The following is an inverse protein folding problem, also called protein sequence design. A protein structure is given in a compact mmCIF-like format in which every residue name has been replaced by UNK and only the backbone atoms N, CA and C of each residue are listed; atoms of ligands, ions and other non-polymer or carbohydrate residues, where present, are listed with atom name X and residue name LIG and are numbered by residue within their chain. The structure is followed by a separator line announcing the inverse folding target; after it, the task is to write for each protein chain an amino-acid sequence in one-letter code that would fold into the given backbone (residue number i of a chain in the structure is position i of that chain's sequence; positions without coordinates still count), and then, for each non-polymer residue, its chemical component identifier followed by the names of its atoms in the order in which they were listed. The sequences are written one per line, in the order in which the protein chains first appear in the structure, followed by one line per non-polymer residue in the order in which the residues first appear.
data_IF_255510087012
#
_entry.id   IF_255510087012
#
_cell.length_a   1.000
_cell.length_b   1.000
_cell.length_c   1.000
_cell.angle_alpha   90.00
_cell.angle_beta   90.00
_cell.angle_gamma   90.00
#
_symmetry.space_group_name_H-M   'P 1'
#
loop_
_entity.id
_entity.type
_entity.pdbx_description
1 polymer ?
#
# COMPACT_ATOMS: atom_id res chain seq x y z
N UNK A 1 -11.55 -2.62 10.00
CA UNK A 1 -10.74 -4.17 10.92
C UNK A 1 -11.50 -5.19 9.49
N UNK A 2 -12.68 -5.58 9.86
CA UNK A 2 -13.37 -6.04 8.92
C UNK A 2 -12.80 -6.81 7.98
N UNK A 3 -12.88 -5.73 7.27
CA UNK A 3 -12.13 -5.21 5.41
C UNK A 3 -10.82 -5.92 5.08
N UNK A 4 -9.77 -5.51 6.43
CA UNK A 4 -8.91 -5.86 6.69
C UNK A 4 -8.49 -7.03 6.58
N UNK A 5 -9.46 -8.22 7.35
CA UNK A 5 -9.13 -9.19 8.07
C UNK A 5 -9.73 -9.77 6.36
N UNK A 6 -10.35 -9.57 5.78
CA UNK A 6 -11.14 -10.13 4.62
C UNK A 6 -10.02 -10.35 3.35
N UNK A 7 -8.90 -8.98 3.27
CA UNK A 7 -8.26 -8.62 2.48
C UNK A 7 -7.21 -9.80 3.05
N UNK A 8 -6.61 -9.87 4.11
CA UNK A 8 -5.39 -11.01 4.68
C UNK A 8 -5.48 -13.02 4.37
N UNK A 9 -7.08 -12.81 4.10
CA UNK A 9 -7.38 -14.30 3.80
C UNK A 9 -6.62 -15.39 3.22
N UNK A 10 -5.99 -14.57 2.07
CA UNK A 10 -5.09 -15.66 0.59
C UNK A 10 -3.94 -15.52 1.62
N UNK A 11 -3.00 -14.89 2.15
CA UNK A 11 -2.19 -14.92 3.23
C UNK A 11 -2.52 -15.79 4.68
N UNK A 12 -3.46 -15.51 5.25
CA UNK A 12 -3.54 -16.29 6.41
C UNK A 12 -3.96 -17.64 6.15
N UNK A 13 -4.49 -18.41 4.61
CA UNK A 13 -4.73 -19.54 3.80
C UNK A 13 -3.32 -20.82 3.69
N UNK A 14 -2.21 -19.38 3.62
CA UNK A 14 -1.24 -19.61 3.15
C UNK A 14 -0.02 -20.57 4.77
N UNK A 15 -1.13 -20.30 6.05
CA UNK A 15 -0.22 -20.83 6.78
C UNK A 15 -0.41 -22.76 6.81
N UNK A 16 1.02 -22.73 7.42
CA UNK A 16 0.88 -24.66 7.57
C UNK A 16 -1.01 -25.51 8.47
N UNK A 17 -1.24 -24.07 9.27
CA UNK A 17 -2.57 -24.74 10.04
C UNK A 17 -3.95 -25.15 9.07
N UNK A 18 -3.46 -24.33 7.93
CA UNK A 18 -5.20 -24.37 6.93
C UNK A 18 -4.88 -25.10 5.88
N UNK A 19 -3.92 -25.84 5.38
CA UNK A 19 -3.36 -26.55 4.46
C UNK A 19 -4.34 -27.85 4.06
N UNK A 20 -4.90 -28.70 5.04
CA UNK A 20 -5.54 -29.77 4.72
C UNK A 20 -7.32 -29.48 5.43
N UNK A 21 -7.65 -27.51 5.61
CA UNK A 21 -8.72 -27.55 6.09
C UNK A 21 -10.07 -27.48 5.40
N UNK A 22 -10.87 -27.62 5.49
CA UNK A 22 -12.51 -27.68 4.92
C UNK A 22 -12.39 -25.82 5.14
N UNK A 23 -11.77 -25.07 5.54
CA UNK A 23 -12.01 -23.62 5.78
C UNK A 23 -11.20 -23.28 4.31
N UNK A 24 -10.26 -24.06 4.51
CA UNK A 24 -9.27 -23.48 3.24
C UNK A 24 -10.16 -23.59 1.59
N UNK A 25 -11.08 -24.68 1.75
CA UNK A 25 -12.03 -24.29 0.22
C UNK A 25 -13.27 -23.13 0.21
N UNK A 26 -13.27 -22.74 1.31
CA UNK A 26 -14.44 -21.88 1.82
C UNK A 26 -13.86 -20.37 1.63
N UNK A 27 -12.91 -19.92 1.86
CA UNK A 27 -11.69 -18.75 2.16
C UNK A 27 -10.89 -18.51 0.48
N UNK A 28 -11.15 -19.84 -0.05
CA UNK A 28 -10.26 -19.78 -1.42
C UNK A 28 -11.50 -18.95 -2.33
N UNK A 29 -12.28 -19.20 -2.32
CA UNK A 29 -13.59 -18.17 -3.18
C UNK A 29 -13.44 -16.24 -2.78
N UNK A 30 -13.11 -16.11 -1.52
CA UNK A 30 -12.70 -15.00 -0.75
C UNK A 30 -11.62 -14.20 -1.65
N UNK A 31 -10.62 -15.36 -1.84
CA UNK A 31 -9.11 -14.96 -2.31
C UNK A 31 -9.12 -14.13 -3.37
N UNK A 32 -10.02 -14.70 -4.40
CA UNK A 32 -10.74 -14.24 -5.57
C UNK A 32 -10.67 -12.77 -5.95
N UNK A 33 -11.45 -12.71 -4.68
CA UNK A 33 -11.71 -10.64 -4.09
C UNK A 33 -11.11 -9.62 -3.74
N UNK A 34 -9.69 -10.34 -3.54
CA UNK A 34 -9.33 -9.52 -2.26
C UNK A 34 -8.64 -7.95 -3.17
N UNK A 35 -8.51 -8.15 -4.33
CA UNK A 35 -8.71 -6.48 -4.68
C UNK A 35 -9.43 -5.80 -4.74
N UNK A 36 -10.79 -6.32 -4.72
CA UNK A 36 -12.08 -6.00 -4.78
C UNK A 36 -12.37 -4.99 -3.69
N UNK A 37 -12.17 -5.77 -2.57
CA UNK A 37 -12.00 -5.26 -1.20
C UNK A 37 -10.89 -4.20 -0.74
N UNK A 38 -10.01 -3.96 -1.38
CA UNK A 38 -8.98 -3.17 -1.17
C UNK A 38 -9.88 -1.59 -1.55
N UNK A 39 -10.51 -1.76 -2.55
CA UNK A 39 -10.92 -0.92 -3.64
C UNK A 39 -12.18 -0.25 -2.87
N UNK A 40 -13.32 -1.26 -2.74
CA UNK A 40 -14.28 -0.73 -2.16
C UNK A 40 -13.92 -0.28 -0.56
N UNK A 41 -12.79 -0.68 0.02
CA UNK A 41 -12.85 0.14 1.55
C UNK A 41 -12.29 1.10 1.37
N UNK A 42 -11.69 1.43 0.37
CA UNK A 42 -10.99 2.82 -0.19
C UNK A 42 -12.63 3.60 -0.38
N UNK A 43 -13.06 3.05 -1.43
CA UNK A 43 -14.29 4.21 -1.93
C UNK A 43 -15.84 4.09 -0.59
N UNK A 44 -15.60 3.15 0.34
CA UNK A 44 -15.94 3.43 1.41
C UNK A 44 -15.95 4.74 2.72
N UNK A 45 -14.45 4.77 2.49
CA UNK A 45 -13.91 5.85 3.35
C UNK A 45 -14.26 7.32 2.74
N UNK A 46 -14.04 7.44 1.73
CA UNK A 46 -14.63 8.55 0.62
C UNK A 46 -15.88 8.98 0.95
N UNK A 47 -17.35 8.05 0.93
CA UNK A 47 -18.68 7.72 1.44
C UNK A 47 -18.78 8.25 2.59
N UNK A 48 -18.15 7.98 3.52
CA UNK A 48 -18.10 8.13 4.77
C UNK A 48 -17.93 9.55 5.25
N UNK A 49 -16.21 10.15 4.50
CA UNK A 49 -16.21 11.70 4.49
C UNK A 49 -16.72 12.70 4.09
N UNK A 50 -16.80 12.13 3.10
CA UNK A 50 -17.84 13.40 2.06
C UNK A 50 -18.93 12.95 2.35
N UNK A 51 -20.21 12.15 2.13
CA UNK A 51 -21.34 11.90 2.41
C UNK A 51 -22.03 11.82 4.39
N UNK A 52 -22.56 13.20 4.35
CA UNK A 52 -22.91 13.39 5.71
C UNK A 52 -24.37 12.92 6.04
N UNK A 53 -25.31 12.42 5.04
CA UNK A 53 -26.75 11.54 5.27
C UNK A 53 -26.18 10.09 4.98
N UNK A 54 -26.87 9.37 5.67
CA UNK A 54 -26.68 7.81 5.91
C UNK A 54 -27.44 7.01 5.07
N UNK A 55 -28.57 7.65 4.25
CA UNK A 55 -29.25 7.19 3.30
C UNK A 55 -28.21 7.18 1.67
N UNK A 56 -27.33 8.18 1.82
CA UNK A 56 -26.36 8.57 0.84
C UNK A 56 -25.34 7.99 0.57
N UNK A 57 -24.46 7.50 1.76
CA UNK A 57 -23.99 7.21 1.55
C UNK A 57 -24.39 4.93 1.34
N UNK A 58 -25.27 4.69 1.56
CA UNK A 58 -25.68 3.41 1.73
C UNK A 58 -26.08 3.65 -0.05
N UNK A 59 -26.95 4.19 -0.62
CA UNK A 59 -26.79 4.62 -1.84
C UNK A 59 -25.71 4.57 -2.71
N UNK A 60 -24.71 5.15 -2.15
CA UNK A 60 -23.21 5.07 -2.97
C UNK A 60 -22.60 4.19 -3.09
N UNK A 61 -22.57 3.41 -2.11
CA UNK A 61 -21.99 2.02 -1.40
C UNK A 61 -22.69 0.84 -2.45
N UNK A 62 -24.04 0.76 -2.73
CA UNK A 62 -24.94 -0.03 -3.49
C UNK A 62 -23.98 0.38 -5.07
N UNK A 63 -24.02 1.51 -4.93
CA UNK A 63 -24.04 1.63 -7.08
C UNK A 63 -22.62 1.41 -6.86
N UNK A 64 -21.27 1.75 -6.09
CA UNK A 64 -20.03 1.33 -6.58
C UNK A 64 -20.27 -0.56 -6.54
N UNK A 65 -20.95 -0.75 -5.09
CA UNK A 65 -20.43 -2.91 -5.42
C UNK A 65 -21.90 -2.94 -6.91
N UNK A 66 -22.61 -2.33 -7.76
CA UNK A 66 -23.38 -2.76 -8.64
C UNK A 66 -22.20 -2.25 -10.17
N UNK A 67 -21.76 -1.26 -9.97
CA UNK A 67 -20.43 -0.87 -11.02
C UNK A 67 -19.73 -1.73 -10.88
N UNK A 68 -19.29 -2.36 -10.05
CA UNK A 68 -18.18 -3.32 -9.57
C UNK A 68 -18.54 -4.87 -10.36
N UNK A 69 -19.54 -5.14 -9.89
CA UNK A 69 -20.50 -6.21 -10.43
C UNK A 69 -20.67 -6.66 -11.52
N UNK A 70 -20.90 -5.17 -12.39
CA UNK A 70 -20.86 -4.69 -13.83
C UNK A 70 -19.69 -5.04 -14.67
N UNK A 71 -19.23 -4.32 -14.08
CA UNK A 71 -17.25 -4.70 -14.87
C UNK A 71 -16.50 -5.25 -14.33
N UNK A 72 -17.41 -7.11 -14.32
CA UNK A 72 -16.61 -8.43 -13.57
C UNK A 72 -15.82 -8.44 -15.16
N UNK A 73 -16.57 -8.29 -16.37
CA UNK A 73 -16.04 -8.88 -17.75
C UNK A 73 -14.54 -7.95 -17.75
N UNK A 74 -14.26 -6.83 -17.85
CA UNK A 74 -13.24 -5.98 -18.10
C UNK A 74 -12.07 -6.25 -17.15
N UNK A 75 -11.77 -7.56 -17.13
CA UNK A 75 -10.57 -8.48 -16.45
C UNK A 75 -9.48 -7.25 -15.83
N UNK A 76 -8.66 -6.71 -16.91
CA UNK A 76 -7.70 -5.93 -17.07
C UNK A 76 -7.39 -4.69 -16.09
N UNK A 77 -8.72 -4.47 -15.65
CA UNK A 77 -8.67 -2.91 -15.27
C UNK A 77 -8.67 -2.79 -13.61
N UNK A 78 -9.63 -3.65 -13.04
CA UNK A 78 -9.46 -4.21 -10.93
C UNK A 78 -8.68 -4.61 -10.70
N UNK A 79 -7.68 -5.51 -11.46
CA UNK A 79 -6.32 -6.03 -10.20
C UNK A 79 -5.50 -4.42 -10.01
N UNK A 80 -5.05 -4.00 -11.22
CA UNK A 80 -4.54 -2.42 -11.23
C UNK A 80 -4.45 -1.46 -10.03
N UNK A 81 -5.65 -1.17 -10.10
CA UNK A 81 -6.63 -0.33 -8.83
C UNK A 81 -6.46 -1.03 -7.63
N UNK A 82 -7.06 -1.86 -6.85
CA UNK A 82 -6.50 -2.46 -5.95
C UNK A 82 -5.10 -2.81 -5.53
N UNK A 83 -4.44 -3.34 -6.47
CA UNK A 83 -3.06 -3.80 -6.26
C UNK A 83 -2.25 -2.47 -5.75
N UNK A 84 -2.46 -1.03 -7.03
CA UNK A 84 -1.63 -0.18 -6.48
C UNK A 84 -2.21 0.80 -5.44
N UNK A 85 -3.51 0.73 -4.96
CA UNK A 85 -3.93 1.77 -3.78
C UNK A 85 -3.08 0.93 -2.60
N UNK A 86 -3.08 -0.41 -2.46
CA UNK A 86 -2.49 -0.74 -1.11
C UNK A 86 -0.59 -0.42 -1.50
N UNK A 87 -0.32 -0.76 -2.43
CA UNK A 87 1.24 -0.45 -2.54
C UNK A 87 1.45 0.83 -3.10
N UNK A 88 1.90 1.41 -4.26
CA UNK A 88 2.09 2.47 -4.82
C UNK A 88 1.45 3.84 -4.35
N UNK A 89 0.31 3.95 -4.57
CA UNK A 89 -0.79 5.04 -4.08
C UNK A 89 -0.82 5.23 -2.64
N UNK A 90 -1.13 4.12 -2.05
CA UNK A 90 -0.50 4.13 -0.19
C UNK A 90 0.58 4.70 -0.22
N UNK A 91 1.94 4.63 -0.40
CA UNK A 91 3.31 4.01 -0.10
C UNK A 91 3.47 5.63 -0.52
N UNK A 92 3.46 5.85 -1.98
CA UNK A 92 4.25 7.21 -2.13
C UNK A 92 2.96 8.05 -2.78
N UNK A 93 1.74 8.28 -3.02
CA UNK A 93 1.12 9.07 -4.08
C UNK A 93 0.05 9.61 -2.38
N UNK A 94 -0.02 9.06 -1.38
CA UNK A 94 -0.73 9.63 -0.39
C UNK A 94 0.36 9.75 0.61
N UNK A 95 1.98 9.63 0.72
CA UNK A 95 2.07 10.17 1.33
C UNK A 95 2.44 11.61 1.02
N UNK A 96 2.86 11.90 -0.64
CA UNK A 96 3.36 13.02 -0.98
C UNK A 96 2.34 13.42 -0.74
N UNK A 97 0.63 13.75 -0.91
CA UNK A 97 -0.66 14.18 -0.19
C UNK A 97 -0.24 14.83 1.23
N UNK A 98 0.29 13.79 2.14
CA UNK A 98 -0.15 14.07 3.27
C UNK A 98 1.41 15.35 3.80
N UNK A 99 2.38 15.13 2.94
CA UNK A 99 3.48 16.25 3.18
C UNK A 99 2.90 17.49 2.40
N UNK A 100 2.53 17.64 1.46
CA UNK A 100 1.79 19.09 0.99
C UNK A 100 0.46 19.35 2.00
N UNK A 101 -0.30 18.55 2.30
CA UNK A 101 -1.26 18.66 3.06
C UNK A 101 -0.34 19.79 4.63
N UNK A 102 -0.01 18.86 4.84
CA UNK A 102 0.99 19.35 6.04
C UNK A 102 1.67 20.60 6.07
N UNK A 103 2.48 20.80 4.63
CA UNK A 103 3.28 22.13 4.72
C UNK A 103 2.29 22.99 4.40
N UNK A 104 1.17 23.44 3.53
CA UNK A 104 -0.03 24.23 3.51
C UNK A 104 -0.38 24.62 4.83
N UNK A 105 -0.70 23.58 5.35
CA UNK A 105 -1.67 23.79 7.05
C UNK A 105 -0.37 24.77 7.92
N UNK A 106 0.80 24.53 7.55
CA UNK A 106 2.14 25.02 8.54
C UNK A 106 2.72 26.18 7.77
N UNK A 107 2.44 26.61 6.66
CA UNK A 107 3.08 27.31 6.08
C UNK A 107 4.45 27.16 5.81
N UNK A 108 4.61 25.84 5.73
CA UNK A 108 6.18 25.88 5.58
C UNK A 108 6.87 25.71 3.78
N UNK A 109 7.26 26.93 3.71
CA UNK A 109 8.06 26.76 2.50
C UNK A 109 9.03 25.24 1.92
N UNK A 110 9.90 25.02 3.41
CA UNK A 110 10.89 23.98 3.21
C UNK A 110 10.45 22.44 2.94
N UNK A 111 9.09 22.56 3.43
CA UNK A 111 7.91 21.13 3.86
C UNK A 111 7.29 21.30 1.63
N UNK A 112 7.39 22.33 1.03
CA UNK A 112 6.89 22.14 -0.03
C UNK A 112 7.63 21.89 -0.74
N UNK A 113 8.70 22.30 -0.72
CA UNK A 113 9.78 22.20 -1.43
C UNK A 113 10.15 20.75 -1.83
N UNK A 114 10.72 20.04 -0.15
CA UNK A 114 10.43 18.54 -0.05
C UNK A 114 9.54 17.60 -0.54
N UNK A 115 8.11 18.21 -0.52
CA UNK A 115 7.24 17.66 -1.53
C UNK A 115 7.26 17.14 -2.80
N UNK A 116 7.59 18.45 -3.12
CA UNK A 116 8.10 18.65 -4.62
C UNK A 116 9.38 17.52 -5.08
N UNK A 117 10.54 17.75 -4.54
CA UNK A 117 11.71 16.70 -4.72
C UNK A 117 10.91 15.29 -4.67
N UNK A 118 10.37 14.99 -3.57
CA UNK A 118 9.85 13.74 -3.55
C UNK A 118 8.88 13.40 -5.11
N UNK A 119 8.11 14.23 -5.59
CA UNK A 119 7.15 13.99 -6.48
C UNK A 119 8.08 13.87 -7.79
N UNK A 120 9.24 14.43 -7.80
CA UNK A 120 9.97 14.17 -9.02
C UNK A 120 11.02 13.42 -9.29
N UNK A 121 11.18 12.60 -7.85
CA UNK A 121 12.18 11.36 -7.68
C UNK A 121 11.66 10.46 -8.74
N UNK A 122 10.71 9.65 -9.37
CA UNK A 122 10.55 8.96 -10.92
C UNK A 122 11.23 9.51 -12.03
N UNK A 123 10.46 10.67 -11.98
CA UNK A 123 11.52 11.32 -13.36
C UNK A 123 12.96 11.08 -13.04
N UNK A 124 13.32 11.98 -12.02
CA UNK A 124 14.90 11.62 -12.00
C UNK A 124 15.38 10.05 -12.25
N UNK A 125 14.74 9.36 -11.15
CA UNK A 125 15.36 7.47 -11.39
C UNK A 125 15.46 7.28 -12.80
N UNK A 126 14.14 7.40 -14.02
CA UNK A 126 13.84 7.31 -14.59
C UNK A 126 15.01 7.94 -16.19
N UNK A 127 15.53 9.04 -15.95
CA UNK A 127 16.47 9.50 -16.54
C UNK A 127 17.47 9.60 -16.46
N UNK A 128 17.82 8.90 -15.42
CA UNK A 128 19.01 8.42 -14.79
C UNK A 128 19.75 7.16 -15.79
N UNK A 129 21.04 7.34 -16.03
CA UNK A 129 21.39 6.34 -17.11
C UNK A 129 21.52 4.91 -16.12
N UNK A 130 21.04 3.63 -16.04
CA UNK A 130 21.40 2.56 -15.46
C UNK A 130 21.98 1.14 -15.61
N UNK A 131 23.14 0.74 -15.46
CA UNK A 131 23.74 0.03 -15.91
C UNK A 131 23.61 -1.43 -15.95
N UNK A 132 23.03 -2.70 -16.13
CA UNK A 132 22.60 -3.82 -15.56
C UNK A 132 23.71 -4.60 -15.16
N UNK A 133 24.95 -4.36 -15.45
CA UNK A 133 26.56 -4.89 -15.14
C UNK A 133 26.78 -4.54 -14.21
N UNK A 134 26.21 -3.57 -13.31
CA UNK A 134 26.57 -2.92 -12.24
C UNK A 134 26.15 -3.60 -11.30
N UNK A 135 24.96 -3.72 -10.92
CA UNK A 135 24.03 -4.91 -10.10
C UNK A 135 24.64 -6.49 -9.96
N UNK A 136 24.89 -6.62 -8.95
CA UNK A 136 24.51 -8.39 -8.56
C UNK A 136 23.24 -8.51 -7.80
N UNK A 137 22.74 -9.47 -8.05
CA UNK A 137 21.36 -10.15 -7.80
C UNK A 137 21.20 -11.62 -7.50
N UNK A 138 21.66 -11.70 -6.17
CA UNK A 138 22.34 -13.02 -5.19
C UNK A 138 20.74 -13.79 -6.13
N UNK A 139 21.39 -15.10 -6.07
CA UNK A 139 20.34 -16.14 -6.66
C UNK A 139 18.90 -16.52 -5.79
N UNK A 140 19.65 -16.24 -4.19
CA UNK A 140 18.58 -16.77 -3.27
C UNK A 140 17.60 -15.65 -3.41
N UNK A 141 18.08 -14.12 -3.64
CA UNK A 141 17.35 -13.12 -3.36
C UNK A 141 16.30 -13.19 -4.71
N UNK A 142 16.69 -13.55 -5.45
CA UNK A 142 15.81 -13.96 -7.11
C UNK A 142 14.05 -14.61 -6.87
N UNK A 143 14.98 -16.20 -5.87
CA UNK A 143 14.22 -16.93 -5.86
C UNK A 143 13.08 -17.04 -4.80
N UNK A 144 13.34 -15.66 -4.19
CA UNK A 144 12.45 -15.12 -2.36
C UNK A 144 11.67 -13.98 -3.49
N UNK A 145 12.04 -13.61 -4.04
CA UNK A 145 11.40 -12.22 -5.52
C UNK A 145 10.35 -12.92 -6.24
N UNK A 146 10.94 -14.11 -6.55
CA UNK A 146 9.31 -14.83 -7.35
C UNK A 146 8.63 -15.41 -6.62
N UNK A 147 9.28 -16.24 -5.66
CA UNK A 147 8.34 -17.40 -5.03
C UNK A 147 6.87 -16.72 -3.93
N UNK A 148 7.47 -15.36 -3.51
CA UNK A 148 6.47 -14.31 -3.25
C UNK A 148 6.08 -13.28 -3.80
N UNK A 149 5.94 -13.44 -5.27
CA UNK A 149 5.15 -13.12 -6.18
C UNK A 149 5.32 -10.86 -6.65
N UNK A 150 6.78 -10.83 -5.73
CA UNK A 150 6.65 -9.56 -5.40
C UNK A 150 7.20 -8.80 -6.70
N UNK A 151 7.63 -9.67 -8.14
CA UNK A 151 7.94 -9.53 -9.57
C UNK A 151 6.33 -8.78 -10.36
N UNK A 152 5.08 -8.89 -9.52
CA UNK A 152 3.99 -8.63 -10.47
C UNK A 152 3.82 -7.13 -10.14
N UNK A 153 4.53 -6.41 -9.48
CA UNK A 153 4.32 -5.26 -8.97
C UNK A 153 5.15 -4.40 -9.85
N UNK A 154 6.21 -4.81 -10.66
CA UNK A 154 7.42 -4.76 -11.73
C UNK A 154 6.72 -4.56 -12.66
N UNK A 155 5.82 -5.92 -12.65
CA UNK A 155 5.42 -6.30 -14.38
C UNK A 155 4.01 -4.96 -14.77
N UNK A 156 3.48 -4.82 -13.85
CA UNK A 156 1.91 -4.02 -13.73
C UNK A 156 2.61 -2.63 -14.02
N UNK A 157 3.45 -1.77 -12.92
CA UNK A 157 3.98 -1.06 -13.44
C UNK A 157 4.70 -0.84 -14.71
N UNK A 158 5.21 -1.54 -15.22
CA UNK A 158 5.75 -1.68 -16.21
C UNK A 158 4.45 -1.39 -17.67
N UNK A 159 3.84 -2.37 -17.59
CA UNK A 159 2.81 -2.32 -18.36
C UNK A 159 1.86 -1.43 -18.42
N UNK A 160 1.78 -0.87 -17.48
CA UNK A 160 0.65 0.69 -17.23
C UNK A 160 1.41 1.66 -18.35
N UNK A 161 2.97 1.48 -17.89
CA UNK A 161 4.40 2.79 -18.63
C UNK A 161 3.92 1.92 -20.18
N UNK A 162 3.74 1.09 -20.84
CA UNK A 162 3.84 0.28 -22.18
C UNK A 162 5.06 0.16 -22.35
N UNK A 163 5.98 0.02 -21.22
CA UNK A 163 6.99 -0.68 -21.34
C UNK A 163 7.40 -1.90 -21.61
N UNK A 164 6.37 -3.21 -20.71
CA UNK A 164 6.50 -4.64 -20.85
C UNK A 164 4.92 -5.14 -21.34
N UNK A 165 4.75 -6.39 -22.05
CA UNK A 165 3.95 -6.93 -22.39
C UNK A 165 3.14 -7.47 -20.99
N UNK A 166 3.34 -7.61 -20.17
CA UNK A 166 2.62 -7.73 -18.76
C UNK A 166 3.06 -9.32 -18.61
N UNK A 167 3.66 -10.23 -19.29
CA UNK A 167 3.75 -11.68 -18.89
C UNK A 167 5.38 -11.73 -18.12
N UNK A 168 6.44 -11.43 -18.60
CA UNK A 168 7.85 -11.55 -18.44
C UNK A 168 7.94 -10.68 -17.44
N UNK A 169 9.24 -10.93 -16.16
CA UNK A 169 9.71 -9.93 -15.67
C UNK A 169 11.22 -10.44 -15.97
N UNK A 170 12.52 -9.66 -15.94
CA UNK A 170 14.00 -9.72 -16.30
C UNK A 170 14.81 -8.97 -15.14
N UNK A 171 14.92 -9.71 -14.20
CA UNK A 171 16.13 -9.10 -13.26
C UNK A 171 17.30 -7.53 -13.44
N UNK A 172 17.56 -7.89 -14.69
CA UNK A 172 18.51 -7.08 -15.37
C UNK A 172 18.40 -5.85 -16.55
N UNK A 173 16.70 -5.77 -16.52
CA UNK A 173 16.62 -5.17 -17.66
C UNK A 173 16.21 -3.39 -17.06
N UNK A 174 16.63 -2.81 -17.91
CA UNK A 174 17.12 -1.43 -17.64
C UNK A 174 15.86 -0.77 -17.13
N UNK A 175 14.65 -1.03 -17.53
CA UNK A 175 13.42 -0.35 -16.88
C UNK A 175 13.14 -1.22 -15.76
N UNK A 176 13.21 -2.23 -15.38
CA UNK A 176 12.68 -2.95 -14.29
C UNK A 176 13.81 -2.58 -13.28
N UNK A 177 14.89 -2.80 -13.56
CA UNK A 177 15.47 -2.00 -12.16
C UNK A 177 15.63 -0.76 -12.21
N UNK A 178 14.90 0.28 -12.80
CA UNK A 178 14.37 1.47 -12.78
C UNK A 178 13.50 1.50 -11.61
N UNK A 179 12.15 0.64 -11.79
CA UNK A 179 10.77 0.96 -11.36
C UNK A 179 11.41 0.03 -9.96
N UNK A 180 12.26 -0.85 -9.44
CA UNK A 180 12.40 -1.26 -8.57
C UNK A 180 13.60 -0.49 -7.17
N UNK A 181 14.18 0.52 -8.33
CA UNK A 181 14.74 1.72 -7.57
C UNK A 181 14.02 2.49 -7.09
N UNK A 182 12.44 3.32 -7.61
CA UNK A 182 11.68 4.20 -7.86
C UNK A 182 10.94 2.73 -6.09
N UNK A 183 10.39 1.53 -6.51
CA UNK A 183 9.79 1.05 -5.55
C UNK A 183 10.55 1.18 -3.71
N UNK A 184 11.90 0.86 -3.95
CA UNK A 184 12.45 0.34 -3.03
C UNK A 184 12.52 2.46 -2.28
N UNK A 185 12.60 3.50 -3.25
CA UNK A 185 12.63 4.79 -2.55
C UNK A 185 11.09 4.78 -1.97
N UNK A 186 10.14 4.45 -2.76
CA UNK A 186 8.86 4.79 -2.03
C UNK A 186 8.90 4.34 -0.69
N UNK A 187 9.37 2.97 -0.86
CA UNK A 187 9.12 1.83 0.37
C UNK A 187 9.81 2.81 1.54
N UNK A 188 11.03 3.14 1.13
CA UNK A 188 11.81 3.45 2.09
C UNK A 188 11.64 5.17 2.71
N UNK A 189 11.11 6.02 1.89
CA UNK A 189 10.76 7.17 2.43
C UNK A 189 9.78 7.08 3.03
N UNK A 190 8.56 6.17 2.66
CA UNK A 190 7.66 6.01 3.54
C UNK A 190 7.50 6.33 4.97
N UNK A 191 8.35 4.97 5.18
CA UNK A 191 8.55 4.26 6.43
C UNK A 191 9.57 5.42 7.29
N UNK A 192 10.84 6.12 6.79
CA UNK A 192 11.30 7.14 6.94
C UNK A 192 10.00 8.60 7.79
N UNK A 193 9.41 9.25 6.52
CA UNK A 193 8.51 9.89 6.74
C UNK A 193 7.66 9.69 7.54
N UNK A 194 7.69 8.76 8.34
CA UNK A 194 6.74 8.16 9.66
C UNK A 194 7.38 8.76 10.95
N UNK A 195 8.70 8.30 10.69
CA UNK A 195 9.36 8.39 11.59
C UNK A 195 9.80 10.57 12.28
N UNK A 196 9.53 11.29 10.94
CA UNK A 196 9.76 12.29 10.71
C UNK A 196 8.55 13.39 11.67
N UNK A 197 8.02 12.43 11.71
CA UNK A 197 6.44 13.28 12.06
C UNK A 197 5.82 12.90 13.12
N UNK A 198 6.55 11.98 13.82
CA UNK A 198 6.05 11.46 15.24
C UNK A 198 5.72 12.66 16.58
N UNK A 199 6.21 13.50 16.82
CA UNK A 199 5.25 14.88 17.56
C UNK A 199 4.34 15.44 16.76
N UNK A 200 3.72 15.60 15.38
CA UNK A 200 2.64 15.52 14.71
C UNK A 200 1.42 14.60 15.22
N UNK A 201 2.09 13.31 15.18
CA UNK A 201 1.15 12.20 15.21
C UNK A 201 1.07 12.32 16.20
N UNK A 202 1.29 12.74 17.38
CA UNK A 202 2.07 12.86 19.08
C UNK A 202 1.84 11.39 19.49
N UNK A 203 2.97 10.83 19.09
CA UNK A 203 2.94 9.36 19.47
C UNK A 203 3.24 9.62 21.64
N UNK A 204 4.45 10.74 21.82
CA UNK A 204 4.47 10.40 23.06
C UNK A 204 3.63 11.24 23.78
N UNK A 205 2.20 11.20 23.62
CA UNK A 205 0.95 11.88 23.81
C UNK A 205 0.23 10.15 24.33
N UNK A 206 0.35 8.89 23.03
CA UNK A 206 0.15 7.55 22.98
C UNK A 206 0.58 6.59 23.83
N UNK A 207 1.77 6.91 23.46
CA UNK A 207 2.92 6.06 24.02
C UNK A 207 2.54 5.50 25.81
N UNK A 208 2.08 5.29 26.55
CA UNK A 208 1.71 4.91 27.99
C UNK A 208 2.83 3.59 28.39
N UNK A 209 3.37 3.35 29.32
CA UNK A 209 4.20 1.98 29.46
C UNK A 209 3.16 0.65 29.82
N UNK A 210 2.32 0.49 29.31
CA UNK A 210 1.24 -0.42 28.93
C UNK A 210 1.52 -0.87 27.62
N UNK A 211 1.26 0.22 27.05
CA UNK A 211 1.30 0.43 25.25
C UNK A 211 2.58 0.03 24.85
N UNK A 212 4.21 0.47 25.48
CA UNK A 212 4.66 0.02 25.00
C UNK A 212 5.11 -1.44 25.35
N UNK A 213 4.64 -1.85 26.54
CA UNK A 213 5.23 -3.85 26.79
C UNK A 213 4.36 -4.19 25.52
N UNK A 214 3.33 -3.89 25.08
CA UNK A 214 2.51 -4.63 24.31
C UNK A 214 3.10 -4.26 22.87
N UNK A 215 3.34 -3.02 22.38
CA UNK A 215 4.47 -3.06 21.36
C UNK A 215 5.51 -3.69 21.42
N UNK A 216 6.08 -3.99 22.46
CA UNK A 216 7.54 -4.72 22.55
C UNK A 216 7.38 -6.44 22.61
N UNK A 217 6.10 -6.25 23.55
CA UNK A 217 5.74 -8.24 22.67
C UNK A 217 5.36 -8.03 21.98
N UNK A 218 4.84 -7.73 20.66
CA UNK A 218 3.97 -7.85 19.49
C UNK A 218 4.90 -7.71 18.37
N UNK A 219 6.56 -6.83 18.49
CA UNK A 219 7.67 -6.86 18.01
C UNK A 219 8.80 -8.35 18.80
N UNK A 220 8.39 -8.63 19.41
CA UNK A 220 9.70 -9.67 19.77
C UNK A 220 8.94 -11.05 19.28
N UNK A 221 7.41 -11.16 19.27
CA UNK A 221 6.78 -12.42 18.62
C UNK A 221 6.81 -12.42 17.21
N UNK A 222 7.03 -11.68 16.94
CA UNK A 222 7.17 -11.09 15.14
C UNK A 222 8.48 -11.49 14.82
N UNK A 223 9.38 -11.36 15.56
CA UNK A 223 10.93 -11.74 15.26
C UNK A 223 10.97 -13.06 15.51
N UNK A 224 10.07 -13.54 16.68
CA UNK A 224 10.38 -15.12 16.94
C UNK A 224 10.09 -16.01 15.94
N UNK A 225 8.87 -15.28 15.10
CA UNK A 225 7.78 -16.43 14.22
C UNK A 225 8.89 -16.35 13.15
N UNK A 226 9.93 -15.47 12.60
CA UNK A 226 10.59 -15.34 11.75
C UNK A 226 12.14 -16.13 11.58
N UNK A 227 12.59 -16.81 13.03
CA UNK A 227 13.22 -16.96 13.50
C UNK A 227 12.55 -18.90 13.58
N UNK A 228 11.52 -18.94 13.83
CA UNK A 228 11.04 -20.29 13.38
C UNK A 228 10.25 -20.70 12.01
N UNK A 229 9.84 -20.07 11.60
CA UNK A 229 9.19 -20.22 10.10
C UNK A 229 9.20 -18.71 9.42
N UNK A 230 10.13 -18.19 7.95
CA UNK A 230 10.32 -16.82 7.55
C UNK A 230 8.89 -16.75 6.64
N UNK A 231 8.19 -17.69 6.50
CA UNK A 231 6.89 -17.53 5.19
C UNK A 231 5.76 -16.76 6.85
N UNK A 232 5.83 -17.65 7.72
CA UNK A 232 5.08 -16.98 9.02
C UNK A 232 4.88 -15.97 9.47
N UNK A 233 6.00 -15.78 9.70
CA UNK A 233 6.78 -14.19 9.74
C UNK A 233 6.09 -13.39 9.11
N UNK A 234 6.76 -13.68 8.06
CA UNK A 234 6.06 -12.72 6.47
C UNK A 234 4.91 -12.45 6.32
N UNK A 235 3.82 -13.63 6.65
CA UNK A 235 2.20 -13.56 6.63
C UNK A 235 1.59 -13.01 7.71
N UNK A 236 2.46 -12.89 8.93
CA UNK A 236 1.76 -11.66 9.92
C UNK A 236 2.26 -10.13 9.76
N UNK A 237 3.39 -10.02 9.02
CA UNK A 237 3.58 -8.18 9.08
C UNK A 237 3.00 -7.91 8.33
N UNK A 238 3.03 -8.65 6.91
CA UNK A 238 1.73 -8.71 5.99
C UNK A 238 0.40 -7.89 6.13
N UNK A 239 -0.39 -8.87 7.09
CA UNK A 239 -1.35 -8.88 7.77
C UNK A 239 -1.24 -7.39 8.21
N UNK A 240 -0.42 -6.83 9.43
CA UNK A 240 -0.53 -5.83 10.16
C UNK A 240 0.00 -4.84 9.64
N UNK A 241 0.90 -5.06 8.54
CA UNK A 241 0.87 -3.66 7.33
C UNK A 241 -0.18 -3.44 6.71
N UNK A 242 -1.10 -4.16 5.75
CA UNK A 242 -2.22 -4.31 5.18
C UNK A 242 -3.16 -3.35 6.38
N UNK A 243 -3.50 -3.79 7.59
CA UNK A 243 -4.71 -3.44 8.45
C UNK A 243 -4.04 -1.55 8.47
N UNK A 244 -2.59 -1.32 8.82
CA UNK A 244 -2.60 -0.21 8.84
C UNK A 244 -2.85 1.00 7.38
N UNK A 245 -3.18 0.17 6.46
CA UNK A 245 -3.28 0.83 5.03
C UNK A 245 -4.83 0.86 5.12
N UNK A 246 -5.74 -0.06 5.68
CA UNK A 246 -7.32 0.28 5.59
C UNK A 246 -7.57 0.79 6.71
N UNK A 247 -6.42 1.49 8.17
CA UNK A 247 -7.09 2.52 9.02
C UNK A 247 -6.70 3.88 8.67
N UNK A 248 -5.78 3.99 7.40
CA UNK A 248 -5.44 5.36 6.73
C UNK A 248 -6.25 5.78 5.72
N UNK A 249 -7.19 5.35 5.02
CA UNK A 249 -7.62 5.35 4.10
C UNK A 249 -8.86 6.57 5.01
N UNK A 250 -9.59 6.62 5.54
CA UNK A 250 -10.20 8.10 6.12
C UNK A 250 -9.30 9.27 6.20
N UNK A 251 -7.41 8.98 6.55
CA UNK A 251 -7.29 10.33 6.88
C UNK A 251 -6.66 10.48 5.39
N UNK A 252 -6.66 9.75 4.50
CA UNK A 252 -5.98 9.87 3.04
C UNK A 252 -7.27 10.78 2.59
N UNK A 253 -8.35 10.50 2.54
CA UNK A 253 -9.55 11.29 1.84
C UNK A 253 -9.40 12.62 2.81
N UNK A 254 -9.38 12.72 4.49
CA UNK A 254 -9.20 14.37 4.50
C UNK A 254 -8.55 14.44 4.56
N UNK A 255 -7.25 14.22 4.14
CA UNK A 255 -6.10 15.14 3.65
C UNK A 255 -6.67 15.77 2.27
N UNK A 256 -6.27 14.95 1.47
CA UNK A 256 -7.25 15.31 -0.13
C UNK A 256 -8.33 16.57 0.42
N UNK A 257 -9.36 16.01 0.93
CA UNK A 257 -10.49 17.44 1.13
C UNK A 257 -9.82 18.92 1.72
N UNK A 258 -8.51 18.04 2.58
CA UNK A 258 -8.08 19.64 3.22
C UNK A 258 -6.84 20.32 1.88
N UNK A 259 -6.62 20.00 1.55
CA UNK A 259 -5.84 20.62 0.32
C UNK A 259 -6.53 21.33 -0.44
N UNK A 260 -7.84 20.77 -0.81
CA UNK A 260 -8.46 21.95 -1.68
C UNK A 260 -9.19 22.76 -0.78
N UNK A 261 -8.91 22.88 0.47
CA UNK A 261 -9.71 23.75 1.26
C UNK A 261 -8.61 25.09 1.31
N UNK A 262 -7.53 24.52 1.84
CA UNK A 262 -6.06 25.32 2.16
C UNK A 262 -5.87 26.28 0.58
N UNK A 263 -5.90 25.82 -0.20
CA UNK A 263 -5.66 25.99 -1.84
C UNK A 263 -6.89 27.22 -1.76
N UNK A 264 -8.24 27.01 -1.78
CA UNK A 264 -9.03 28.03 -2.05
C UNK A 264 -9.31 29.59 -0.66
N UNK A 265 -8.29 29.30 0.67
CA UNK A 265 -8.35 30.06 1.12
C UNK A 265 -7.36 30.81 0.76
N UNK A 266 -6.25 30.30 -0.54
CA UNK A 266 -5.32 31.24 -0.83
C UNK A 266 -5.52 31.58 -1.99
N UNK A 267 -5.88 31.93 -2.68
CA UNK A 267 -7.03 32.29 -3.74
C UNK A 267 -8.06 33.87 -3.06
#
# INVERSE_FOLDING_TARGET
MVLAFFFAIPFLLKLPFFENSRIKILLNNVADYTNNIVFFSFIFSVALILLKKRKHQIIFILTCILIAILSRGAVSNNILIGSFLATIIHVYIFTFLFMVYGSLKSKSLPGLIASLFVLAVPVIIFSAHVLPANYIIYEWAKSIFISNNFHFLNINIAKTFGLSDGKAFYFYESYFLKIQIFVAFAYTYHYLNWFSKTSIIGWHKLITKSNSIIIAIMWILSVVLYTIDYRTGFILLVFLSTLHVFLEFPLNVLSIKGIVTEIKKQL
#
